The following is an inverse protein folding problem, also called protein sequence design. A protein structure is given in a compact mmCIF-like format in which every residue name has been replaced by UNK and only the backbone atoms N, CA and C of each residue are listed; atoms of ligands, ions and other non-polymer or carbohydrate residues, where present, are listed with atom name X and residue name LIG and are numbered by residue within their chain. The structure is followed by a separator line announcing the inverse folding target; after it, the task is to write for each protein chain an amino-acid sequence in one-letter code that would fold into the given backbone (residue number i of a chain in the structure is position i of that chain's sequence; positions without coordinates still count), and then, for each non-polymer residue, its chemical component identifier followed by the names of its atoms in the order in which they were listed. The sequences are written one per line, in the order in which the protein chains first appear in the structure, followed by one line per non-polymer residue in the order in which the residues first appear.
data_IF_654092053541
#
_entry.id   IF_654092053541
#
_cell.length_a   1.000
_cell.length_b   1.000
_cell.length_c   1.000
_cell.angle_alpha   90.00
_cell.angle_beta   90.00
_cell.angle_gamma   90.00
#
_symmetry.space_group_name_H-M   'P 1'
#
loop_
_entity.id
_entity.type
_entity.pdbx_description
1 polymer ?
#
# COMPACT_ATOMS: atom_id res chain seq x y z
N UNK A 1 1.33 -33.15 -9.15
CA UNK A 1 0.99 -34.30 -9.70
C UNK A 1 0.11 -35.35 -9.02
N UNK A 2 -0.21 -35.42 -7.33
CA UNK A 2 -1.70 -35.65 -6.73
C UNK A 2 -2.99 -35.22 -7.27
N UNK A 3 -3.02 -34.24 -7.47
CA UNK A 3 -3.99 -33.38 -7.58
C UNK A 3 -5.26 -33.23 -9.05
N UNK A 4 -3.64 -33.23 -9.76
CA UNK A 4 -3.73 -33.30 -11.27
C UNK A 4 -4.43 -34.58 -11.72
N UNK A 5 -4.09 -35.61 -11.10
CA UNK A 5 -4.42 -36.95 -11.56
C UNK A 5 -5.74 -37.54 -10.73
N UNK A 6 -6.23 -37.01 -9.50
CA UNK A 6 -7.30 -36.96 -9.05
C UNK A 6 -8.59 -36.33 -9.94
N UNK A 7 -8.18 -34.73 -10.45
CA UNK A 7 -9.42 -33.98 -11.51
C UNK A 7 -9.39 -34.72 -12.77
N UNK A 8 -8.73 -35.41 -13.12
CA UNK A 8 -8.75 -36.24 -14.45
C UNK A 8 -9.31 -37.90 -14.75
N UNK A 9 -9.40 -38.38 -13.04
CA UNK A 9 -9.80 -39.42 -12.71
C UNK A 9 -11.65 -38.67 -12.48
N UNK A 10 -11.56 -37.51 -11.94
CA UNK A 10 -13.24 -37.60 -11.84
C UNK A 10 -13.73 -37.09 -13.16
N UNK A 11 -13.18 -37.17 -14.03
CA UNK A 11 -13.75 -36.74 -15.55
C UNK A 11 -14.30 -38.18 -16.17
N UNK A 12 -13.91 -39.17 -15.94
CA UNK A 12 -14.34 -40.46 -16.05
C UNK A 12 -13.70 -41.22 -17.54
N UNK A 13 -12.53 -40.39 -18.15
CA UNK A 13 -11.62 -40.85 -19.40
C UNK A 13 -10.54 -41.21 -19.14
N UNK A 14 -10.69 -42.51 -18.97
CA UNK A 14 -9.37 -43.44 -18.87
C UNK A 14 -7.92 -43.58 -19.86
N UNK A 15 -9.27 -43.34 -20.94
CA UNK A 15 -8.03 -43.28 -22.17
C UNK A 15 -7.02 -42.15 -22.69
N UNK A 16 -7.13 -41.04 -21.70
CA UNK A 16 -6.36 -39.83 -21.89
C UNK A 16 -4.75 -39.87 -21.24
N UNK A 17 -5.61 -40.59 -19.83
CA UNK A 17 -4.17 -40.96 -19.09
C UNK A 17 -2.86 -41.97 -19.69
N UNK A 18 -3.45 -43.24 -20.57
CA UNK A 18 -3.19 -43.93 -21.02
C UNK A 18 -2.11 -43.15 -22.39
N UNK A 19 -2.79 -41.99 -23.25
CA UNK A 19 -1.84 -41.22 -24.31
C UNK A 19 -0.81 -41.14 -23.74
N UNK A 20 -0.98 -40.04 -22.61
CA UNK A 20 -0.33 -39.03 -21.63
C UNK A 20 0.98 -39.85 -21.37
N UNK A 21 1.08 -41.29 -20.73
CA UNK A 21 1.84 -41.91 -20.13
C UNK A 21 3.17 -42.49 -21.59
N UNK A 22 2.24 -43.00 -22.43
CA UNK A 22 3.01 -43.40 -24.14
C UNK A 22 4.18 -42.42 -24.84
N UNK A 23 4.83 -41.52 -23.74
CA UNK A 23 6.20 -41.16 -24.46
C UNK A 23 6.25 -40.44 -25.33
N UNK A 24 5.07 -40.22 -25.98
CA UNK A 24 4.90 -38.93 -27.68
C UNK A 24 4.62 -37.33 -27.39
N UNK A 25 4.54 -36.66 -26.48
CA UNK A 25 3.74 -35.67 -26.32
C UNK A 25 4.36 -34.40 -25.69
N UNK A 26 5.64 -33.78 -26.11
CA UNK A 26 6.13 -32.77 -25.96
C UNK A 26 5.21 -31.21 -26.06
N UNK A 27 4.97 -31.31 -27.24
CA UNK A 27 3.83 -30.41 -28.20
C UNK A 27 2.71 -29.89 -27.37
N UNK A 28 1.73 -30.94 -26.76
CA UNK A 28 0.80 -30.97 -25.76
C UNK A 28 0.77 -29.73 -24.57
N UNK A 29 1.88 -30.50 -24.18
CA UNK A 29 2.41 -29.66 -22.70
C UNK A 29 2.81 -28.36 -23.06
N UNK A 30 3.26 -28.39 -24.20
CA UNK A 30 3.75 -26.73 -25.10
C UNK A 30 2.08 -25.80 -25.08
N UNK A 31 1.50 -26.45 -25.82
CA UNK A 31 0.21 -25.89 -26.26
C UNK A 31 -1.08 -25.50 -24.90
N UNK A 32 -0.94 -26.69 -24.02
CA UNK A 32 -1.43 -26.17 -22.87
C UNK A 32 -0.83 -24.69 -21.94
N UNK A 33 0.34 -24.98 -21.90
CA UNK A 33 1.18 -24.09 -20.66
C UNK A 33 0.68 -22.52 -21.64
N UNK A 34 1.31 -22.78 -23.29
CA UNK A 34 0.80 -21.57 -23.95
C UNK A 34 -0.61 -20.69 -23.70
N UNK A 35 -1.73 -21.95 -24.31
CA UNK A 35 -2.93 -21.78 -23.83
C UNK A 35 -3.54 -21.19 -22.59
N UNK A 36 -2.69 -21.44 -21.27
CA UNK A 36 -2.74 -20.96 -20.19
C UNK A 36 -2.21 -19.62 -19.79
N UNK A 37 -0.99 -19.21 -20.14
CA UNK A 37 -0.23 -17.87 -20.59
C UNK A 37 -1.63 -16.63 -21.60
N UNK A 38 -1.73 -17.46 -22.32
CA UNK A 38 -2.79 -16.34 -23.16
C UNK A 38 -3.84 -15.82 -22.19
N UNK A 39 -4.64 -16.94 -21.91
CA UNK A 39 -5.79 -16.76 -21.07
C UNK A 39 -5.60 -15.98 -19.83
N UNK A 40 -5.13 -15.76 -19.29
CA UNK A 40 -3.93 -14.94 -17.80
C UNK A 40 -3.81 -13.34 -18.41
N UNK A 41 -3.07 -13.46 -19.93
CA UNK A 41 -2.39 -12.10 -20.17
C UNK A 41 -3.69 -11.93 -20.54
N UNK A 42 -4.73 -12.04 -21.18
CA UNK A 42 -6.22 -11.33 -21.80
C UNK A 42 -6.40 -11.24 -20.53
N UNK A 43 -6.65 -11.78 -19.29
CA UNK A 43 -7.26 -11.33 -18.25
C UNK A 43 -6.91 -10.36 -17.34
N UNK A 44 -5.51 -9.91 -17.14
CA UNK A 44 -4.23 -9.14 -16.78
C UNK A 44 -5.07 -7.49 -17.61
N UNK A 45 -4.83 -7.70 -18.98
CA UNK A 45 -5.06 -6.91 -20.04
C UNK A 45 -6.33 -6.33 -19.46
N UNK A 46 -7.58 -7.02 -19.83
CA UNK A 46 -8.80 -6.88 -19.01
C UNK A 46 -9.24 -5.81 -17.84
N UNK A 47 -8.17 -6.48 -16.85
CA UNK A 47 -8.52 -5.54 -15.29
C UNK A 47 -7.29 -4.31 -15.73
N UNK A 48 -6.26 -4.47 -16.09
CA UNK A 48 -5.68 -3.17 -16.43
C UNK A 48 -6.36 -2.14 -16.87
N UNK A 49 -7.48 -1.94 -17.99
CA UNK A 49 -8.02 -1.49 -18.79
C UNK A 49 -9.38 -1.09 -17.58
N UNK A 50 -9.59 -1.10 -16.86
CA UNK A 50 -10.78 -1.26 -15.92
C UNK A 50 -10.13 -0.63 -14.58
N UNK A 51 -8.48 0.18 -14.76
CA UNK A 51 -8.28 0.99 -13.74
C UNK A 51 -7.80 0.20 -12.22
N UNK A 52 -7.84 -1.02 -12.60
CA UNK A 52 -7.34 -1.75 -11.41
C UNK A 52 -5.50 -1.85 -10.95
N UNK A 53 -5.23 -1.61 -9.55
CA UNK A 53 -3.82 -1.27 -9.76
C UNK A 53 -3.10 -2.70 -10.26
N UNK A 54 -1.68 -2.25 -10.55
CA UNK A 54 -0.96 -3.01 -11.42
C UNK A 54 -0.48 -4.17 -10.44
N UNK A 55 -0.78 -4.21 -8.89
CA UNK A 55 -0.17 -5.39 -8.47
C UNK A 55 -1.57 -6.60 -7.97
N UNK A 56 -2.50 -5.96 -8.75
CA UNK A 56 -4.03 -6.78 -8.89
C UNK A 56 -3.87 -7.62 -9.96
N UNK A 57 -3.43 -7.06 -11.04
CA UNK A 57 -3.08 -7.77 -12.34
C UNK A 57 -1.64 -8.73 -11.97
N UNK A 58 -1.02 -8.47 -11.74
CA UNK A 58 0.05 -9.75 -11.77
C UNK A 58 -0.17 -10.58 -10.54
N UNK A 59 -1.32 -10.58 -9.37
CA UNK A 59 -1.75 -11.80 -8.50
C UNK A 59 -3.07 -12.50 -9.85
N UNK A 60 -3.43 -11.74 -10.32
CA UNK A 60 -4.39 -12.45 -11.25
C UNK A 60 -3.52 -13.29 -12.18
N UNK A 61 -2.15 -13.00 -12.58
CA UNK A 61 -1.62 -14.61 -13.78
C UNK A 61 -1.80 -15.48 -12.71
N UNK A 62 -1.14 -15.63 -11.51
CA UNK A 62 -1.19 -17.08 -10.66
C UNK A 62 -2.48 -17.31 -10.02
N UNK A 63 -3.57 -16.82 -9.91
CA UNK A 63 -4.68 -16.98 -9.55
C UNK A 63 -5.87 -16.62 -10.52
N UNK A 64 -6.05 -16.68 -11.85
CA UNK A 64 -6.92 -17.07 -12.27
C UNK A 64 -7.75 -18.16 -13.07
N UNK A 65 -7.26 -19.29 -12.27
CA UNK A 65 -7.85 -20.55 -12.35
C UNK A 65 -9.13 -20.26 -11.40
N UNK A 66 -8.97 -19.83 -10.25
CA UNK A 66 -9.58 -19.58 -9.00
C UNK A 66 -10.84 -18.23 -9.49
N UNK A 67 -10.52 -16.95 -10.31
CA UNK A 67 -10.75 -16.16 -11.00
C UNK A 67 -12.35 -16.50 -12.12
N UNK A 68 -12.22 -17.98 -12.59
CA UNK A 68 -12.80 -18.44 -13.72
C UNK A 68 -14.61 -18.49 -12.90
N UNK A 69 -14.32 -19.22 -11.40
CA UNK A 69 -16.15 -19.03 -10.89
C UNK A 69 -16.61 -17.58 -10.22
N UNK A 70 -15.60 -16.61 -10.47
CA UNK A 70 -16.98 -15.15 -10.66
C UNK A 70 -16.98 -14.44 -11.96
N UNK A 71 -16.71 -14.99 -13.03
CA UNK A 71 -16.54 -14.58 -14.10
C UNK A 71 -17.78 -14.19 -14.59
N UNK A 72 -18.86 -15.29 -13.87
CA UNK A 72 -20.29 -15.70 -14.59
C UNK A 72 -21.28 -14.90 -13.55
N UNK A 73 -20.57 -14.33 -12.83
CA UNK A 73 -21.33 -13.20 -11.33
C UNK A 73 -21.35 -12.11 -12.50
N UNK A 74 -22.73 -11.28 -12.44
CA UNK A 74 -22.68 -9.70 -12.31
C UNK A 74 -21.93 -9.15 -11.44
N UNK A 75 -20.80 -7.96 -11.95
CA UNK A 75 -20.31 -7.38 -11.03
C UNK A 75 -21.47 -6.82 -9.84
N UNK A 76 -21.03 -7.43 -8.20
CA UNK A 76 -21.78 -6.55 -7.33
C UNK A 76 -21.87 -5.08 -7.84
N UNK A 77 -22.66 -4.21 -7.31
CA UNK A 77 -22.90 -3.05 -8.18
C UNK A 77 -21.65 -2.17 -6.91
N UNK A 78 -20.86 -1.39 -8.00
CA UNK A 78 -19.55 -0.98 -7.10
C UNK A 78 -20.10 0.10 -5.95
N UNK A 79 -21.69 0.09 -5.41
CA UNK A 79 -22.25 1.08 -4.74
C UNK A 79 -21.98 -0.03 -3.23
N UNK A 80 -22.34 -0.94 -3.28
CA UNK A 80 -22.15 -2.04 -2.00
C UNK A 80 -20.91 -2.60 -1.55
N UNK A 81 -20.14 -2.64 -2.69
CA UNK A 81 -18.52 -2.54 -1.67
C UNK A 81 -17.98 -1.57 -0.98
N UNK A 82 -18.66 -0.43 -1.10
CA UNK A 82 -19.16 0.63 0.02
C UNK A 82 -19.93 -0.10 1.34
N UNK A 83 -19.52 -1.33 1.49
CA UNK A 83 -19.31 -1.64 2.87
C UNK A 83 -18.63 -0.22 3.76
N UNK A 84 -19.07 0.63 4.57
CA UNK A 84 -18.52 1.26 5.18
C UNK A 84 -16.88 0.75 5.78
N UNK A 85 -16.12 1.27 4.87
CA UNK A 85 -14.56 1.33 5.02
C UNK A 85 -14.89 2.48 6.34
N UNK A 86 -14.46 1.83 7.54
CA UNK A 86 -14.42 3.16 8.43
C UNK A 86 -12.96 3.29 7.53
N UNK A 87 -13.11 5.07 7.17
CA UNK A 87 -11.97 5.20 6.38
C UNK A 87 -11.22 5.29 8.06
N UNK A 88 -10.48 4.27 8.77
CA UNK A 88 -9.74 4.35 9.95
C UNK A 88 -8.68 5.79 9.93
N UNK A 89 -8.88 6.47 9.90
CA UNK A 89 -8.44 7.83 10.28
C UNK A 89 -6.95 7.18 11.49
N UNK A 90 -5.67 7.36 10.95
CA UNK A 90 -4.81 6.79 11.93
C UNK A 90 -4.86 8.19 12.64
N UNK A 91 -4.60 7.77 14.21
CA UNK A 91 -4.11 8.38 15.19
C UNK A 91 -3.73 10.17 15.16
N UNK A 92 -3.19 10.16 14.07
CA UNK A 92 -2.54 11.35 13.81
C UNK A 92 -3.24 12.23 12.49
N UNK A 93 -4.55 11.54 11.88
CA UNK A 93 -5.07 12.04 10.90
C UNK A 93 -5.51 13.28 11.01
N UNK A 94 -6.06 14.06 12.26
CA UNK A 94 -6.74 15.53 12.72
C UNK A 94 -5.76 15.98 12.92
N UNK A 95 -4.77 15.64 13.31
CA UNK A 95 -3.47 16.57 13.87
C UNK A 95 -2.56 17.18 12.15
N UNK A 96 -2.93 16.18 11.40
CA UNK A 96 -2.38 16.34 9.41
C UNK A 96 -3.03 17.44 9.01
N UNK A 97 -4.47 17.12 9.29
CA UNK A 97 -5.38 17.81 8.64
C UNK A 97 -5.45 19.34 8.84
N UNK A 98 -5.53 19.43 10.47
CA UNK A 98 -5.24 20.82 10.68
C UNK A 98 -3.43 21.29 10.06
N UNK A 99 -2.88 20.85 10.47
CA UNK A 99 -1.33 21.20 10.29
C UNK A 99 -1.32 21.74 8.65
N UNK A 100 -2.16 20.87 7.85
CA UNK A 100 -2.32 21.35 6.26
C UNK A 100 -3.15 22.40 5.81
N UNK A 101 -4.35 22.46 6.65
CA UNK A 101 -5.02 23.48 6.30
C UNK A 101 -4.71 24.91 6.80
N UNK A 102 -3.94 24.70 7.97
CA UNK A 102 -2.95 26.14 8.61
C UNK A 102 -1.92 25.90 7.86
N UNK A 103 -1.08 25.54 7.13
CA UNK A 103 0.08 25.65 6.11
C UNK A 103 -0.41 26.54 4.77
N UNK A 104 -1.89 25.77 4.75
CA UNK A 104 -2.85 26.51 3.18
C UNK A 104 -2.92 27.68 3.38
N UNK A 105 -3.37 27.97 4.45
CA UNK A 105 -4.58 29.21 4.89
C UNK A 105 -3.09 30.28 4.93
N UNK A 106 -1.85 29.99 5.79
CA UNK A 106 -0.97 30.91 5.99
C UNK A 106 -0.09 31.36 4.27
N UNK A 107 0.08 30.26 3.31
CA UNK A 107 0.36 30.37 1.81
C UNK A 107 -0.68 31.20 1.16
N UNK A 108 -1.98 31.60 1.44
CA UNK A 108 -3.07 32.08 0.78
C UNK A 108 -2.86 33.40 1.11
N UNK A 109 -3.01 33.72 2.41
CA UNK A 109 -3.15 34.84 3.25
C UNK A 109 -1.49 36.12 2.87
N UNK A 110 -0.65 35.45 3.15
CA UNK A 110 1.23 35.97 2.73
C UNK A 110 1.26 36.27 1.18
N UNK A 111 0.59 35.82 0.59
CA UNK A 111 0.65 35.50 -1.04
C UNK A 111 -0.05 36.42 -1.90
N UNK A 112 -0.56 37.07 -1.70
CA UNK A 112 -1.99 37.87 -2.46
C UNK A 112 -1.24 38.59 -4.05
N UNK A 113 -0.32 38.19 -4.55
CA UNK A 113 0.51 38.81 -5.76
C UNK A 113 1.25 37.67 -6.34
N UNK A 114 0.98 37.49 -7.62
CA UNK A 114 1.17 37.17 -8.64
C UNK A 114 3.05 36.25 -8.37
N UNK A 115 3.73 36.68 -7.40
CA UNK A 115 4.98 36.09 -6.86
C UNK A 115 4.54 34.88 -6.00
N UNK A 116 3.58 35.07 -5.20
CA UNK A 116 3.28 33.99 -4.20
C UNK A 116 2.68 32.29 -4.85
N UNK A 117 2.13 32.62 -5.92
CA UNK A 117 2.07 31.37 -6.70
C UNK A 117 3.19 30.58 -7.20
N UNK A 118 4.18 31.25 -6.94
CA UNK A 118 5.42 30.55 -7.30
C UNK A 118 6.48 30.23 -6.20
N UNK A 119 5.96 29.84 -5.03
CA UNK A 119 6.89 29.53 -3.82
C UNK A 119 6.65 28.45 -3.64
N UNK A 120 5.50 27.60 -3.90
CA UNK A 120 5.27 26.36 -3.38
C UNK A 120 3.84 26.06 -3.99
N UNK A 121 4.51 24.87 -5.09
CA UNK A 121 2.91 24.59 -5.94
C UNK A 121 2.36 23.45 -4.94
N UNK A 122 0.50 23.56 -5.34
CA UNK A 122 -0.08 23.23 -4.44
C UNK A 122 -0.25 21.63 -4.98
N UNK A 123 0.30 21.51 -5.88
CA UNK A 123 0.84 19.68 -6.15
C UNK A 123 1.60 19.13 -5.00
N UNK A 124 2.82 19.82 -5.01
CA UNK A 124 3.36 19.60 -3.84
C UNK A 124 3.03 19.53 -2.54
N UNK A 125 2.40 19.87 -1.83
CA UNK A 125 2.04 20.22 -0.50
C UNK A 125 0.58 19.04 -0.58
N UNK A 126 -0.14 18.92 -1.57
CA UNK A 126 -1.11 17.53 -1.75
C UNK A 126 -0.65 16.44 -1.44
N UNK A 127 0.70 16.02 -2.32
CA UNK A 127 1.95 15.03 -2.16
C UNK A 127 2.37 14.63 -0.92
N UNK A 128 2.61 15.48 -0.55
CA UNK A 128 3.31 15.56 0.91
C UNK A 128 1.87 15.41 1.96
N UNK A 129 0.67 15.92 2.11
CA UNK A 129 -0.09 15.31 2.49
C UNK A 129 -0.25 14.11 2.74
N UNK A 130 -0.97 13.70 1.52
CA UNK A 130 -1.18 12.10 0.86
C UNK A 130 0.01 11.31 1.40
N UNK A 131 1.27 11.20 1.92
CA UNK A 131 2.28 10.42 2.18
C UNK A 131 2.28 10.27 3.57
N UNK A 132 1.91 12.01 4.55
CA UNK A 132 1.51 11.96 5.62
C UNK A 132 0.42 10.86 6.30
N UNK A 133 -0.64 10.95 5.54
CA UNK A 133 -2.18 10.23 5.43
C UNK A 133 -1.60 8.77 5.32
N UNK A 134 -0.67 8.66 4.33
CA UNK A 134 -0.44 6.97 3.96
C UNK A 134 0.38 6.64 5.14
N UNK A 135 1.42 7.41 5.49
CA UNK A 135 2.22 6.97 6.82
C UNK A 135 1.59 6.50 8.25
N UNK A 136 0.87 7.45 8.55
CA UNK A 136 -0.49 7.16 9.40
C UNK A 136 -1.22 6.37 9.74
N UNK A 137 -2.06 6.10 7.82
CA UNK A 137 -2.21 4.79 8.07
C UNK A 137 -2.06 3.58 8.50
N UNK A 138 -0.91 3.36 8.07
CA UNK A 138 0.24 2.11 8.53
C UNK A 138 0.10 1.95 9.74
N UNK A 139 0.79 3.31 10.76
CA UNK A 139 0.70 2.69 11.77
C UNK A 139 -0.45 2.49 12.61
N UNK A 140 -1.52 3.00 12.08
CA UNK A 140 -3.10 2.27 12.53
C UNK A 140 -2.98 1.00 12.00
N UNK A 141 -2.73 0.68 11.14
CA UNK A 141 -2.73 -0.94 11.02
C UNK A 141 -1.61 -1.98 11.71
N UNK A 142 -0.56 -1.60 11.85
CA UNK A 142 0.05 -2.08 12.84
C UNK A 142 -0.08 -2.65 13.91
N UNK A 143 -0.53 -0.71 14.66
CA UNK A 143 -1.40 -1.02 16.16
C UNK A 143 -2.44 -1.92 16.37
N UNK A 144 -3.19 -2.62 15.34
CA UNK A 144 -4.78 -2.92 15.10
C UNK A 144 -4.07 -4.43 14.85
N UNK A 145 -2.92 -4.69 13.95
CA UNK A 145 -2.02 -5.94 14.00
C UNK A 145 -1.51 -6.21 15.66
N UNK A 146 -1.00 -5.82 16.11
CA UNK A 146 -0.39 -5.89 17.51
C UNK A 146 -1.23 -6.21 18.45
N UNK A 147 -2.39 -5.42 18.38
CA UNK A 147 -3.92 -5.67 19.37
C UNK A 147 -4.48 -7.15 19.00
N UNK A 148 -4.27 -7.11 17.77
CA UNK A 148 -5.70 -8.59 17.48
C UNK A 148 -4.16 -9.81 17.38
N UNK A 149 -2.97 -10.00 17.60
CA UNK A 149 -2.13 -10.81 18.17
C UNK A 149 -2.05 -10.88 19.32
N UNK A 150 -2.34 -10.07 20.40
CA UNK A 150 -2.60 -9.74 21.76
C UNK A 150 -3.84 -10.37 22.14
N UNK A 151 -4.51 -10.29 21.44
CA UNK A 151 -6.53 -10.58 22.24
C UNK A 151 -5.78 -12.06 21.82
N UNK A 152 -5.42 -12.76 20.60
CA UNK A 152 -5.14 -14.27 20.29
C UNK A 152 -4.19 -14.78 20.80
N UNK A 153 -3.18 -13.91 21.63
CA UNK A 153 -2.37 -14.65 22.85
C UNK A 153 -2.47 -14.55 24.33
N UNK A 154 -3.65 -13.99 24.70
CA UNK A 154 -4.65 -14.02 26.30
C UNK A 154 -5.25 -15.26 26.05
N UNK A 155 -5.54 -16.12 25.31
CA UNK A 155 -6.82 -16.74 25.08
C UNK A 155 -6.32 -17.97 25.09
N UNK A 156 -4.97 -18.94 24.87
CA UNK A 156 -4.49 -20.20 25.17
C UNK A 156 -3.57 -20.63 24.81
N UNK A 157 -2.51 -19.92 24.10
CA UNK A 157 -1.63 -20.80 23.99
C UNK A 157 0.10 -19.69 24.29
N UNK A 158 1.17 -20.69 25.07
CA UNK A 158 2.17 -19.88 24.73
C UNK A 158 2.68 -19.49 23.54
N UNK A 159 3.13 -18.16 23.66
CA UNK A 159 3.05 -17.83 22.68
C UNK A 159 4.87 -18.13 22.41
N UNK A 160 5.72 -18.70 21.31
CA UNK A 160 6.35 -18.99 20.41
C UNK A 160 7.56 -17.56 21.08
N UNK A 161 8.82 -18.26 21.51
CA UNK A 161 9.79 -17.10 21.87
C UNK A 161 10.29 -16.14 20.81
N UNK A 162 10.02 -17.00 19.60
CA UNK A 162 10.46 -16.16 18.21
C UNK A 162 9.87 -14.99 18.05
N UNK A 163 8.39 -15.22 18.05
CA UNK A 163 7.17 -14.37 17.87
C UNK A 163 7.43 -13.14 18.80
N UNK A 164 7.25 -13.47 19.89
CA UNK A 164 7.62 -12.20 21.04
C UNK A 164 8.54 -11.46 20.51
N UNK A 165 9.71 -12.10 20.20
CA UNK A 165 10.60 -11.46 19.89
C UNK A 165 10.38 -10.32 18.41
N UNK A 166 9.82 -10.98 17.42
CA UNK A 166 9.53 -10.14 15.99
C UNK A 166 8.40 -9.22 16.88
N UNK A 167 7.53 -9.78 17.44
CA UNK A 167 6.62 -8.56 17.78
C UNK A 167 7.16 -7.39 18.90
N UNK A 168 7.96 -7.63 19.68
CA UNK A 168 9.14 -6.75 20.11
C UNK A 168 9.53 -5.67 19.14
N UNK A 169 10.50 -6.33 18.19
CA UNK A 169 10.84 -5.28 17.20
C UNK A 169 10.03 -4.61 16.08
N UNK A 170 8.64 -5.09 15.94
CA UNK A 170 7.77 -4.53 15.55
C UNK A 170 7.07 -3.44 16.18
N UNK A 171 6.52 -3.74 17.38
CA UNK A 171 6.51 -2.38 18.68
C UNK A 171 7.87 -1.36 18.21
N UNK A 172 8.88 -1.21 18.15
CA UNK A 172 10.05 -0.50 18.27
C UNK A 172 10.31 0.21 17.01
N UNK A 173 9.92 -0.76 15.88
CA UNK A 173 9.66 0.13 14.74
C UNK A 173 8.25 1.04 14.37
N UNK A 174 7.07 0.87 15.06
CA UNK A 174 6.02 1.63 14.72
C UNK A 174 6.35 2.64 16.09
N UNK A 175 7.40 2.50 16.85
CA UNK A 175 7.31 3.50 17.71
C UNK A 175 8.45 4.58 17.02
N UNK A 176 9.43 4.31 16.49
CA UNK A 176 10.38 4.73 15.94
C UNK A 176 9.10 5.58 14.77
N UNK A 177 8.27 4.76 13.61
CA UNK A 177 8.11 5.59 12.66
C UNK A 177 6.90 6.89 13.23
N UNK A 178 5.98 6.50 14.59
CA UNK A 178 5.06 7.97 14.84
C UNK A 178 6.31 9.17 15.25
N UNK A 179 7.34 8.33 15.89
CA UNK A 179 8.12 9.99 16.65
C UNK A 179 8.49 10.22 15.20
N UNK A 180 9.05 9.97 14.31
CA UNK A 180 9.55 10.77 12.79
C UNK A 180 8.04 11.59 12.34
N UNK A 181 7.00 11.22 12.55
CA UNK A 181 5.80 11.35 11.87
C UNK A 181 5.62 12.45 13.11
N UNK A 182 5.29 12.68 14.34
CA UNK A 182 5.67 13.68 15.44
C UNK A 182 6.61 14.76 14.24
N UNK A 183 7.85 14.63 14.47
CA UNK A 183 9.08 15.36 14.44
C UNK A 183 8.55 15.81 13.03
N UNK A 184 8.14 15.12 11.59
CA UNK A 184 7.56 15.72 10.93
C UNK A 184 6.71 16.72 10.69
N UNK A 185 5.35 16.42 11.77
CA UNK A 185 4.55 17.84 12.00
C UNK A 185 4.93 19.15 12.65
N UNK A 186 5.85 18.67 13.77
CA UNK A 186 6.47 19.77 14.41
C UNK A 186 7.24 20.48 13.64
N UNK A 187 7.87 19.78 12.85
CA UNK A 187 8.62 21.16 11.75
C UNK A 187 7.89 21.63 10.31
N UNK A 188 6.45 21.11 10.39
CA UNK A 188 5.41 21.98 9.55
C UNK A 188 4.66 22.92 10.01
N UNK A 189 4.83 22.63 11.32
CA UNK A 189 4.51 24.26 12.49
C UNK A 189 5.58 25.30 12.39
N UNK A 190 6.59 24.58 12.26
CA UNK A 190 8.02 25.57 12.37
C UNK A 190 7.91 26.54 11.15
N UNK A 191 7.97 25.56 10.11
CA UNK A 191 7.92 25.90 8.84
C UNK A 191 6.45 27.44 8.42
N UNK A 192 5.79 27.09 9.12
CA UNK A 192 4.60 28.13 9.03
C UNK A 192 4.83 29.15 9.92
N UNK A 193 5.34 29.56 10.75
CA UNK A 193 5.84 30.70 11.59
C UNK A 193 6.89 31.24 11.32
N UNK A 194 8.15 29.93 10.19
CA UNK A 194 9.39 30.79 9.16
C UNK A 194 8.51 31.50 8.12
N UNK A 195 7.39 30.85 7.62
CA UNK A 195 6.61 31.88 6.26
C UNK A 195 6.71 32.79 6.63
N UNK A 196 5.81 32.81 7.62
CA UNK A 196 5.11 34.39 7.62
C UNK A 196 6.59 35.39 8.22
N UNK A 197 7.59 35.23 8.67
CA UNK A 197 8.47 36.00 8.94
C UNK A 197 9.40 36.03 8.03
N UNK A 198 9.29 35.19 6.68
CA UNK A 198 10.23 35.43 5.71
C UNK A 198 9.10 35.57 4.32
N UNK A 199 7.60 35.88 4.41
CA UNK A 199 6.92 36.70 3.70
C UNK A 199 7.01 38.06 4.27
N UNK A 200 7.61 38.21 5.21
CA UNK A 200 7.85 40.04 5.67
C UNK A 200 9.41 40.31 5.20
N UNK A 201 10.36 39.50 4.72
CA UNK A 201 11.79 39.75 4.80
C UNK A 201 11.88 39.76 3.50
N UNK A 202 10.62 38.76 2.36
CA UNK A 202 11.23 38.92 0.83
C UNK A 202 12.54 37.49 0.24
N UNK A 203 12.19 36.69 1.30
CA UNK A 203 13.64 35.69 0.89
C UNK A 203 12.64 34.48 1.34
N UNK A 204 12.53 33.27 -0.42
CA UNK A 204 11.48 32.34 -0.42
C UNK A 204 12.79 31.23 -0.16
N UNK A 205 14.20 31.54 -0.28
CA UNK A 205 14.85 30.55 -0.72
C UNK A 205 14.95 29.06 0.72
N UNK A 206 15.14 29.59 1.74
CA UNK A 206 15.22 28.91 3.02
C UNK A 206 14.12 28.04 3.20
N UNK A 207 12.67 28.30 2.76
CA UNK A 207 11.84 27.93 3.35
C UNK A 207 11.49 26.78 2.14
N UNK A 208 11.78 26.73 1.00
CA UNK A 208 11.90 25.98 -0.10
C UNK A 208 13.06 24.41 0.77
N UNK A 209 14.21 24.98 0.78
CA UNK A 209 14.73 24.15 1.39
C UNK A 209 14.82 23.42 2.52
N UNK A 210 14.10 23.96 3.36
CA UNK A 210 13.60 23.01 4.44
C UNK A 210 12.06 22.06 4.06
N UNK A 211 11.33 22.75 3.14
CA UNK A 211 10.30 21.85 2.59
C UNK A 211 10.83 20.63 2.04
N UNK A 212 11.82 20.92 1.26
CA UNK A 212 12.66 19.65 0.27
C UNK A 212 13.24 18.61 1.10
N UNK A 213 13.76 18.90 2.61
CA UNK A 213 14.08 17.89 3.43
C UNK A 213 13.15 17.48 4.35
N UNK A 214 12.08 17.92 4.45
CA UNK A 214 11.18 17.32 5.13
C UNK A 214 10.22 16.37 3.94
N UNK A 215 10.28 16.90 2.82
CA UNK A 215 9.48 15.82 1.90
C UNK A 215 11.07 14.69 1.66
N UNK A 216 12.25 15.07 2.03
CA UNK A 216 13.40 13.86 1.97
C UNK A 216 12.66 12.64 3.20
N UNK A 217 12.98 13.14 4.21
CA UNK A 217 12.32 12.63 5.58
C UNK A 217 11.14 11.80 5.37
N UNK A 218 10.20 12.13 4.96
CA UNK A 218 8.93 11.49 4.70
C UNK A 218 8.64 10.89 3.59
N UNK A 219 9.88 10.86 2.46
CA UNK A 219 9.95 9.72 1.55
C UNK A 219 10.94 8.63 2.41
N UNK A 220 12.03 8.71 3.39
CA UNK A 220 12.63 7.93 3.65
C UNK A 220 11.71 7.03 5.05
N UNK A 221 11.15 7.60 5.30
CA UNK A 221 9.64 7.10 6.01
C UNK A 221 8.77 6.22 5.36
N UNK A 222 8.86 6.22 4.05
CA UNK A 222 8.15 5.24 3.06
C UNK A 222 9.29 4.11 2.68
N UNK A 223 10.72 4.41 2.49
CA UNK A 223 11.65 3.22 2.00
C UNK A 223 11.96 2.65 3.42
N UNK A 224 12.02 2.42 4.71
CA UNK A 224 12.41 1.97 5.32
C UNK A 224 11.32 1.14 5.95
N UNK A 225 10.28 1.01 6.04
CA UNK A 225 9.19 0.14 5.72
C UNK A 225 9.09 -0.92 4.90
N UNK A 226 10.04 -0.45 3.76
CA UNK A 226 9.88 -1.91 2.70
C UNK A 226 11.45 -2.46 2.87
N UNK A 227 12.24 -1.70 3.31
CA UNK A 227 13.28 -2.70 3.45
C UNK A 227 13.27 -3.33 4.50
N UNK A 228 12.92 -3.09 5.60
CA UNK A 228 12.58 -3.89 6.81
C UNK A 228 11.88 -5.11 6.95
N UNK A 229 10.44 -5.09 5.73
CA UNK A 229 9.71 -6.23 5.34
C UNK A 229 10.47 -7.21 4.46
N UNK A 230 11.41 -6.49 3.98
CA UNK A 230 12.42 -7.62 3.11
C UNK A 230 13.47 -8.67 4.05
N UNK A 231 14.25 -7.72 4.71
CA UNK A 231 15.09 -8.37 5.51
C UNK A 231 14.19 -9.56 7.15
N UNK A 232 12.58 -9.19 7.13
CA UNK A 232 11.86 -10.43 7.78
C UNK A 232 11.73 -11.93 6.72
N UNK A 233 11.80 -11.86 5.73
CA UNK A 233 11.53 -12.33 4.67
C UNK A 233 12.95 -13.32 4.38
N UNK A 234 14.57 -12.88 4.32
CA UNK A 234 15.52 -13.48 4.74
C UNK A 234 16.08 -14.34 6.46
#
# INVERSE_FOLDING_TARGET
MIALALALDLLGEPRVLAELTSGRVPSLWATLSLGYLGIGAAMAWHLGRRGHGLGTATSALACWPLLLGLVGRPPPPTSELSLARPTFAGPNHARIDGCMATLRQGLQEDFDGPAGARLIDAAQLAKLAHSLHRADHRIARVDRLLHETQAQGSGRVELDPTLLAALGNLRGARDHAHAELEAVLSGLLSLRVQLGLFALAGESEPVRERLAELEARVAALAELSSVELAQVQS
#
